data_IF_318141324188
#
_entry.id   IF_318141324188
#
_cell.length_a   1.000
_cell.length_b   1.000
_cell.length_c   1.000
_cell.angle_alpha   90.00
_cell.angle_beta   90.00
_cell.angle_gamma   90.00
#
_symmetry.space_group_name_H-M   'P 1'
#
loop_
_entity.id
_entity.type
_entity.pdbx_description
1 polymer ?
#
# COMPACT_ATOMS: atom_id res chain seq x y z
N UNK A 1 29.49 50.68 23.78
CA UNK A 1 28.53 49.92 22.71
C UNK A 1 29.26 48.95 21.70
N UNK A 2 28.92 47.94 21.54
CA UNK A 2 29.32 46.79 20.30
C UNK A 2 28.94 47.42 18.86
N UNK A 3 29.81 47.73 18.33
CA UNK A 3 29.13 47.31 16.75
C UNK A 3 27.97 47.09 16.36
N UNK A 4 27.34 47.03 16.17
CA UNK A 4 26.32 46.26 15.07
C UNK A 4 26.74 45.80 13.99
N UNK A 5 26.99 44.84 13.81
CA UNK A 5 27.59 43.40 12.40
C UNK A 5 26.30 44.53 11.36
N UNK A 6 26.95 44.54 9.99
CA UNK A 6 26.42 45.12 8.64
C UNK A 6 26.57 44.11 7.62
N UNK A 7 25.67 43.83 6.71
CA UNK A 7 26.18 42.93 5.93
C UNK A 7 26.29 43.85 4.77
N UNK A 8 27.11 43.55 3.10
CA UNK A 8 27.70 43.87 2.31
C UNK A 8 27.12 45.44 1.65
N UNK A 9 25.33 45.50 1.92
CA UNK A 9 24.64 46.67 1.99
C UNK A 9 24.13 47.45 2.88
N UNK A 10 24.77 47.65 4.00
CA UNK A 10 25.02 48.14 5.42
C UNK A 10 23.69 48.27 5.99
N UNK A 11 23.10 46.73 5.81
CA UNK A 11 21.74 46.23 6.68
C UNK A 11 22.13 45.86 8.19
N UNK A 12 21.79 45.97 9.23
CA UNK A 12 22.06 45.25 10.27
C UNK A 12 21.60 44.08 10.54
N UNK A 13 22.61 42.90 10.98
CA UNK A 13 22.35 42.15 10.91
C UNK A 13 22.29 41.53 13.01
N UNK A 14 20.90 40.39 12.65
CA UNK A 14 20.92 40.61 14.28
C UNK A 14 21.73 38.94 14.59
N UNK A 15 21.58 38.76 15.91
CA UNK A 15 21.96 37.84 16.38
C UNK A 15 21.93 35.90 15.86
N UNK A 16 23.06 35.65 15.60
CA UNK A 16 22.77 34.25 15.10
C UNK A 16 22.97 34.53 12.80
N UNK A 17 21.95 35.64 12.37
CA UNK A 17 22.56 35.97 11.30
C UNK A 17 23.84 35.99 11.11
N UNK A 18 24.33 35.33 9.40
CA UNK A 18 25.61 36.26 8.92
C UNK A 18 25.45 35.91 7.18
N UNK A 19 26.42 36.96 6.90
CA UNK A 19 26.33 36.94 5.18
C UNK A 19 27.51 36.36 4.80
N UNK A 20 27.54 35.33 3.84
CA UNK A 20 28.52 34.71 3.40
C UNK A 20 29.49 35.22 1.86
N UNK A 21 30.79 34.65 1.86
CA UNK A 21 31.59 35.46 0.93
C UNK A 21 31.08 34.86 -0.41
N UNK A 22 30.06 34.40 -0.63
CA UNK A 22 29.59 34.24 -1.99
C UNK A 22 28.10 35.22 -1.80
N UNK A 23 27.79 35.89 -0.88
CA UNK A 23 26.66 36.68 -0.87
C UNK A 23 25.24 36.64 -0.36
N UNK A 24 25.07 35.30 -0.43
CA UNK A 24 24.39 34.47 0.44
C UNK A 24 24.09 34.48 1.99
N UNK A 25 22.94 34.25 2.65
CA UNK A 25 22.67 34.84 4.24
C UNK A 25 22.54 33.21 5.07
N UNK A 26 23.09 33.36 6.22
CA UNK A 26 23.14 32.09 7.45
C UNK A 26 22.49 32.39 8.43
N UNK A 27 21.33 31.56 9.44
CA UNK A 27 21.00 31.75 10.70
C UNK A 27 20.87 30.94 11.23
N UNK A 28 21.94 30.66 12.38
CA UNK A 28 22.02 29.84 13.21
C UNK A 28 21.53 29.74 14.45
N UNK A 29 21.07 28.49 14.65
CA UNK A 29 20.31 28.52 16.06
C UNK A 29 19.96 27.06 16.81
N UNK A 30 19.78 26.53 17.60
CA UNK A 30 20.01 25.35 18.16
C UNK A 30 18.60 24.93 17.89
N UNK A 31 18.02 23.69 17.77
CA UNK A 31 16.81 22.91 17.78
C UNK A 31 16.36 22.41 18.91
N UNK A 32 15.70 21.86 19.02
CA UNK A 32 14.75 21.07 20.03
C UNK A 32 15.42 19.99 20.88
N UNK A 33 16.54 19.47 19.74
CA UNK A 33 17.27 18.82 20.56
C UNK A 33 18.63 18.98 21.21
N UNK A 34 18.56 20.31 21.11
CA UNK A 34 19.97 20.99 21.63
C UNK A 34 21.36 21.18 20.25
N UNK A 35 20.96 20.41 19.38
CA UNK A 35 21.86 20.71 17.84
C UNK A 35 21.65 22.18 17.17
N UNK A 36 22.97 22.46 17.48
CA UNK A 36 23.08 23.63 16.09
C UNK A 36 22.97 23.10 14.79
N UNK A 37 21.93 23.97 14.34
CA UNK A 37 21.28 24.11 13.20
C UNK A 37 21.61 25.18 12.21
N UNK A 38 21.45 25.01 10.91
CA UNK A 38 21.79 26.31 10.34
C UNK A 38 20.75 26.53 9.00
N UNK A 39 19.99 27.96 8.67
CA UNK A 39 19.05 27.87 7.17
C UNK A 39 19.74 28.70 6.71
N UNK A 40 19.62 28.24 5.30
CA UNK A 40 20.33 29.41 4.20
C UNK A 40 19.12 30.15 3.25
N UNK A 41 19.73 31.03 2.85
CA UNK A 41 18.98 31.96 1.97
C UNK A 41 19.39 32.77 1.05
N UNK A 42 18.88 33.02 0.04
CA UNK A 42 20.09 33.79 -1.40
C UNK A 42 19.54 35.14 -0.75
N UNK A 43 18.91 35.79 -0.05
CA UNK A 43 18.73 37.29 0.44
C UNK A 43 18.19 37.04 2.10
N UNK A 44 18.67 38.78 2.57
CA UNK A 44 18.03 38.81 4.00
C UNK A 44 16.73 38.87 4.27
N UNK A 45 15.98 39.30 3.52
CA UNK A 45 14.64 39.05 3.85
C UNK A 45 13.94 37.57 3.58
N UNK A 46 14.65 36.88 2.67
CA UNK A 46 13.91 35.71 2.71
C UNK A 46 14.50 34.65 3.65
N UNK A 47 16.38 35.18 4.33
CA UNK A 47 16.50 34.47 5.59
C UNK A 47 15.47 34.88 6.75
N UNK A 48 15.27 36.02 7.14
CA UNK A 48 14.13 36.65 8.03
C UNK A 48 12.43 35.76 8.25
N UNK A 49 12.21 35.64 7.02
CA UNK A 49 10.67 34.73 6.73
C UNK A 49 11.05 33.65 6.90
N UNK A 50 12.19 32.63 6.84
CA UNK A 50 12.73 31.51 7.28
C UNK A 50 12.28 31.42 8.93
N UNK A 51 13.25 32.20 9.59
CA UNK A 51 13.84 32.56 10.95
C UNK A 51 12.18 32.75 11.37
N UNK A 52 11.36 33.21 10.95
CA UNK A 52 10.14 33.39 11.68
C UNK A 52 9.18 32.39 11.46
N UNK A 53 9.21 31.77 10.51
CA UNK A 53 8.47 30.26 10.39
C UNK A 53 9.46 29.35 11.14
N UNK A 54 10.20 29.43 11.74
CA UNK A 54 11.56 28.82 12.29
C UNK A 54 10.78 28.81 13.80
N UNK A 55 10.65 30.13 14.40
CA UNK A 55 10.90 30.28 15.41
C UNK A 55 8.85 30.13 15.52
N UNK A 56 8.07 30.27 14.98
CA UNK A 56 6.45 29.69 14.91
C UNK A 56 6.77 28.22 15.35
N UNK A 57 7.48 27.54 14.25
CA UNK A 57 7.31 26.20 14.45
C UNK A 57 8.06 26.06 16.17
N UNK A 58 9.01 26.22 16.21
CA UNK A 58 9.54 25.61 17.55
C UNK A 58 8.81 26.20 18.59
N UNK A 59 8.12 27.18 18.59
CA UNK A 59 7.17 27.61 19.76
C UNK A 59 5.98 26.70 19.59
N UNK A 60 5.89 26.09 18.48
CA UNK A 60 4.35 24.87 18.67
C UNK A 60 4.81 23.84 19.29
N UNK A 61 6.19 23.74 19.23
CA UNK A 61 6.54 22.33 19.68
C UNK A 61 7.15 21.38 18.20
N UNK A 62 7.03 22.01 17.12
CA UNK A 62 7.16 21.52 15.85
C UNK A 62 8.71 20.95 15.39
N UNK A 63 9.55 19.62 15.18
CA UNK A 63 10.53 19.45 14.98
C UNK A 63 10.43 20.04 13.45
N UNK A 64 11.32 21.40 13.08
CA UNK A 64 11.72 21.85 11.68
C UNK A 64 12.86 20.89 11.49
N UNK A 65 13.59 20.54 12.18
CA UNK A 65 14.56 19.60 11.43
C UNK A 65 14.35 18.32 10.83
N UNK A 66 13.36 17.41 11.78
CA UNK A 66 12.78 16.53 11.09
C UNK A 66 11.98 16.75 9.67
N UNK A 67 11.42 17.57 9.68
CA UNK A 67 10.58 17.91 8.47
C UNK A 67 11.61 17.80 6.92
N UNK A 68 12.47 18.13 7.26
CA UNK A 68 13.59 18.18 6.28
C UNK A 68 13.54 16.59 5.76
N UNK A 69 13.54 15.67 6.24
CA UNK A 69 13.35 14.32 5.90
C UNK A 69 12.24 14.05 4.40
N UNK A 70 12.71 13.08 3.31
CA UNK A 70 11.89 13.15 2.10
C UNK A 70 10.72 12.66 2.33
N UNK A 71 10.07 12.23 1.30
CA UNK A 71 8.74 11.69 1.44
C UNK A 71 8.89 9.99 1.46
N UNK A 72 9.84 9.84 1.29
CA UNK A 72 9.73 8.36 0.65
C UNK A 72 10.67 7.94 1.73
N UNK A 73 12.06 8.63 2.78
CA UNK A 73 12.12 8.81 3.75
C UNK A 73 11.11 8.44 4.99
N UNK A 74 9.95 9.08 5.08
CA UNK A 74 8.69 9.16 5.80
C UNK A 74 8.01 7.67 5.64
N UNK A 75 8.05 7.49 4.72
CA UNK A 75 7.16 6.37 4.15
C UNK A 75 7.46 4.83 4.67
N UNK A 76 9.12 4.87 4.61
CA UNK A 76 10.05 3.80 5.26
C UNK A 76 10.09 3.84 6.78
N UNK A 77 10.19 4.49 7.57
CA UNK A 77 10.05 5.01 8.62
C UNK A 77 8.64 4.56 9.10
N UNK A 78 7.77 4.93 9.07
CA UNK A 78 6.22 4.33 8.72
C UNK A 78 5.60 2.70 8.42
N UNK A 79 6.66 2.06 7.66
CA UNK A 79 6.68 0.73 6.86
C UNK A 79 7.24 -0.11 7.70
N UNK A 80 8.92 0.73 8.54
CA UNK A 80 9.38 -0.44 9.10
C UNK A 80 8.98 -0.26 11.17
N UNK A 81 7.99 0.61 11.56
CA UNK A 81 7.13 0.39 12.62
C UNK A 81 5.82 -0.51 11.97
N UNK A 82 5.18 -0.73 10.90
CA UNK A 82 4.01 -1.60 10.60
C UNK A 82 3.82 -2.76 10.85
N UNK A 83 3.52 -3.73 11.95
CA UNK A 83 3.79 -5.11 11.69
C UNK A 83 2.14 -5.70 11.51
N UNK A 84 2.02 -6.91 11.51
CA UNK A 84 1.10 -7.81 11.24
C UNK A 84 0.56 -7.67 9.98
N UNK A 85 1.53 -7.72 8.72
CA UNK A 85 0.61 -7.04 7.57
C UNK A 85 0.57 -8.77 6.93
N UNK A 86 -0.59 -9.25 6.38
CA UNK A 86 -0.35 -10.04 5.85
C UNK A 86 0.14 -10.05 4.16
N UNK A 87 0.87 -11.54 3.46
CA UNK A 87 1.69 -11.29 2.93
C UNK A 87 1.13 -10.71 1.53
N UNK A 88 0.09 -10.77 1.11
CA UNK A 88 -0.40 -9.91 -0.14
C UNK A 88 -0.66 -8.36 0.51
N UNK A 89 -0.95 -8.11 1.01
CA UNK A 89 -0.89 -6.78 1.77
C UNK A 89 0.41 -6.26 1.73
N UNK A 90 1.37 -6.97 2.64
CA UNK A 90 2.61 -5.79 2.27
C UNK A 90 3.13 -6.48 0.92
N UNK A 91 2.99 -6.90 0.04
CA UNK A 91 3.28 -7.33 -1.26
C UNK A 91 3.13 -6.13 -2.06
N UNK A 92 1.28 -5.58 -1.75
CA UNK A 92 1.12 -4.20 -2.42
C UNK A 92 1.64 -3.20 -1.84
N UNK A 93 2.09 -2.91 -0.18
CA UNK A 93 2.49 -1.97 -0.18
C UNK A 93 4.00 -1.97 -0.68
N UNK A 94 4.50 -2.73 -0.36
CA UNK A 94 6.13 -2.79 -1.10
C UNK A 94 6.13 -2.18 -2.47
N UNK A 95 5.14 -2.46 -3.09
CA UNK A 95 5.03 -2.06 -4.63
C UNK A 95 4.92 -0.54 -4.30
N UNK A 96 4.05 -0.23 -3.46
CA UNK A 96 3.68 0.99 -3.29
C UNK A 96 4.88 2.50 -3.26
N UNK A 97 5.59 1.21 -1.93
CA UNK A 97 6.82 1.90 -1.32
C UNK A 97 8.05 2.21 -2.76
N UNK A 98 8.24 1.20 -3.01
CA UNK A 98 9.51 1.20 -4.50
C UNK A 98 8.79 2.14 -5.67
N UNK A 99 7.72 2.35 -5.62
CA UNK A 99 6.68 3.43 -6.60
C UNK A 99 7.08 5.03 -6.13
N UNK A 100 6.89 5.43 -4.84
CA UNK A 100 7.10 6.29 -3.95
C UNK A 100 8.60 6.96 -4.06
N UNK A 101 9.47 5.76 -4.01
CA UNK A 101 11.27 6.27 -4.17
C UNK A 101 11.44 6.91 -5.49
N UNK A 102 10.70 5.82 -6.49
CA UNK A 102 11.32 6.05 -7.96
C UNK A 102 10.24 7.58 -8.35
N UNK A 103 9.58 8.00 -7.51
CA UNK A 103 8.94 9.15 -8.45
C UNK A 103 9.58 10.53 -7.97
N UNK A 104 9.92 11.59 -8.50
CA UNK A 104 10.23 13.24 -8.31
C UNK A 104 9.72 13.64 -6.82
N UNK A 105 8.40 13.13 -6.24
CA UNK A 105 7.43 13.43 -5.40
C UNK A 105 8.01 12.72 -4.08
N UNK A 106 8.69 12.01 -4.31
CA UNK A 106 9.32 10.68 -3.06
C UNK A 106 10.41 11.76 -2.50
N UNK A 107 11.26 12.26 -3.27
CA UNK A 107 12.34 13.11 -3.29
C UNK A 107 11.95 14.83 -2.57
N UNK A 108 10.55 14.90 -2.10
CA UNK A 108 10.41 16.16 -1.87
C UNK A 108 10.60 16.21 -0.15
N UNK A 109 11.34 17.00 0.69
CA UNK A 109 11.11 17.41 1.91
C UNK A 109 9.78 17.18 2.72
N UNK A 110 8.93 16.69 3.20
CA UNK A 110 7.69 16.85 4.14
C UNK A 110 7.12 17.61 4.47
N UNK A 111 7.71 18.99 4.73
CA UNK A 111 7.44 20.16 5.47
C UNK A 111 6.92 21.36 4.26
N UNK A 112 7.62 20.81 3.13
CA UNK A 112 7.42 21.26 1.64
C UNK A 112 6.36 21.07 1.47
N UNK A 113 5.20 20.13 1.36
CA UNK A 113 4.16 19.06 0.63
C UNK A 113 3.00 19.88 0.99
N UNK A 114 2.36 20.65 0.17
CA UNK A 114 1.00 21.18 0.37
C UNK A 114 -0.01 20.19 -0.06
N UNK A 115 -1.08 20.43 0.49
CA UNK A 115 -2.49 19.97 -0.21
C UNK A 115 -2.43 20.04 -1.51
N UNK A 116 -2.43 20.66 -2.36
CA UNK A 116 -2.07 21.21 -3.64
C UNK A 116 -1.49 20.58 -4.45
N UNK A 117 -0.22 19.77 -3.84
CA UNK A 117 0.91 19.38 -4.25
C UNK A 117 0.80 17.19 -4.48
N UNK A 118 0.22 17.47 -3.33
CA UNK A 118 -0.52 15.87 -2.63
C UNK A 118 -1.51 15.46 -4.08
N UNK A 119 -2.51 16.17 -3.83
CA UNK A 119 -3.48 16.60 -4.91
C UNK A 119 -3.38 16.45 -6.31
N UNK A 120 -2.47 17.01 -6.79
CA UNK A 120 -1.51 17.48 -8.28
C UNK A 120 -0.44 16.25 -8.55
N UNK A 121 -0.34 15.09 -7.14
CA UNK A 121 0.35 14.68 -7.56
C UNK A 121 -0.15 13.52 -8.34
N UNK A 122 -1.83 13.15 -7.83
CA UNK A 122 -2.42 11.97 -7.86
C UNK A 122 -2.94 11.85 -9.27
N UNK A 123 -3.55 13.62 -9.55
CA UNK A 123 -3.91 14.03 -10.72
C UNK A 123 -2.77 13.32 -12.20
N UNK A 124 -1.44 13.68 -11.73
CA UNK A 124 -0.53 13.47 -12.56
C UNK A 124 -0.34 11.79 -12.62
N UNK A 125 -0.59 11.35 -11.55
CA UNK A 125 -0.23 9.57 -11.74
C UNK A 125 -1.57 9.13 -12.63
N UNK A 126 -2.64 9.63 -12.30
CA UNK A 126 -3.73 9.15 -13.10
C UNK A 126 -3.73 9.27 -14.44
N UNK A 127 -3.80 10.46 -14.93
CA UNK A 127 -2.87 11.24 -16.41
C UNK A 127 -2.10 10.18 -17.14
N UNK A 128 -1.30 9.65 -16.05
CA UNK A 128 -0.03 8.33 -16.55
C UNK A 128 -0.61 7.63 -16.60
N UNK A 129 -1.88 6.96 -16.66
CA UNK A 129 -2.85 5.80 -16.90
C UNK A 129 -2.91 5.25 -15.45
N UNK A 130 -2.70 5.22 -14.55
CA UNK A 130 -2.49 4.80 -13.10
C UNK A 130 -3.92 4.91 -12.95
N UNK A 131 -4.57 3.68 -12.43
CA UNK A 131 -6.19 3.21 -11.94
C UNK A 131 -6.34 3.78 -10.73
N UNK A 132 -7.36 4.26 -10.44
CA UNK A 132 -7.92 4.75 -8.81
C UNK A 132 -7.81 3.43 -7.78
N UNK A 133 -7.43 2.56 -8.20
CA UNK A 133 -7.25 1.78 -7.06
C UNK A 133 -5.86 1.69 -6.75
N UNK A 134 -5.12 1.60 -7.74
CA UNK A 134 -3.42 1.51 -7.66
C UNK A 134 -3.26 3.00 -6.86
N UNK A 135 -3.84 4.39 -7.47
CA UNK A 135 -3.63 5.45 -6.52
C UNK A 135 -3.79 5.74 -4.88
N UNK A 136 -4.98 4.53 -4.63
CA UNK A 136 -5.41 4.58 -3.29
C UNK A 136 -4.40 3.45 -2.45
N UNK A 137 -4.21 2.81 -2.97
CA UNK A 137 -2.81 1.88 -2.33
C UNK A 137 -2.01 2.93 -2.02
N UNK A 138 -1.14 3.55 -3.23
CA UNK A 138 -0.22 4.84 -2.72
C UNK A 138 -0.74 5.73 -1.43
N UNK A 139 -2.45 6.07 -1.66
CA UNK A 139 -2.92 7.04 -0.34
C UNK A 139 -2.68 6.40 0.73
N UNK A 140 -3.19 4.82 0.80
CA UNK A 140 -3.25 3.83 2.28
C UNK A 140 -1.71 4.13 2.49
N UNK A 141 -0.82 3.95 1.92
CA UNK A 141 0.71 4.05 2.72
C UNK A 141 0.84 5.81 2.99
N UNK A 142 1.09 6.63 1.94
CA UNK A 142 1.54 8.05 2.32
C UNK A 142 0.54 8.82 3.70
N UNK A 143 -0.44 8.83 3.49
CA UNK A 143 -1.30 9.02 4.26
C UNK A 143 -1.61 8.74 6.01
N UNK A 144 -1.00 7.37 6.20
CA UNK A 144 -0.84 6.92 7.48
C UNK A 144 0.54 7.30 8.07
N UNK A 145 1.49 7.50 6.97
CA UNK A 145 2.73 8.25 7.55
C UNK A 145 2.77 9.35 7.72
N UNK A 146 2.31 10.31 6.79
CA UNK A 146 2.22 11.58 7.49
C UNK A 146 1.14 12.29 8.51
N UNK A 147 0.46 11.28 9.04
CA UNK A 147 -0.52 11.16 10.15
C UNK A 147 0.42 10.97 11.25
N UNK A 148 0.99 10.08 11.24
CA UNK A 148 2.45 9.81 12.06
C UNK A 148 3.24 11.13 12.43
N UNK A 149 3.53 11.73 10.52
CA UNK A 149 4.58 13.04 11.24
C UNK A 149 3.77 14.18 12.14
N UNK A 150 2.79 14.21 11.63
CA UNK A 150 1.49 14.96 12.74
C UNK A 150 1.39 14.89 13.90
N UNK A 151 1.35 13.36 13.67
CA UNK A 151 1.46 13.05 16.20
C UNK A 151 2.60 13.02 16.46
N UNK A 152 3.89 12.98 15.96
CA UNK A 152 5.20 13.01 16.47
C UNK A 152 5.72 14.75 16.11
N UNK A 153 4.78 15.57 16.20
CA UNK A 153 4.75 17.04 15.97
C UNK A 153 6.08 17.50 15.07
N UNK A 154 6.40 17.09 13.75
CA UNK A 154 6.98 16.99 12.46
C UNK A 154 6.47 17.89 11.62
N UNK A 155 5.51 18.05 11.72
CA UNK A 155 4.50 18.80 10.79
C UNK A 155 3.09 18.93 10.96
N UNK A 156 2.20 20.46 10.72
CA UNK A 156 1.32 20.95 11.62
C UNK A 156 -0.14 20.12 11.09
N UNK A 157 0.07 19.83 9.59
CA UNK A 157 -1.49 18.88 8.84
C UNK A 157 -0.94 18.02 7.96
N UNK A 158 -1.94 17.26 7.69
CA UNK A 158 -1.38 16.01 7.32
C UNK A 158 -2.20 16.90 5.44
N UNK A 159 -1.24 16.70 4.45
CA UNK A 159 -1.57 16.95 2.92
C UNK A 159 -2.22 16.06 2.43
N UNK A 160 -2.63 14.79 2.82
CA UNK A 160 -3.03 13.47 2.17
C UNK A 160 -4.79 13.38 2.67
N UNK A 161 -5.04 14.55 3.68
CA UNK A 161 -6.34 14.36 4.47
C UNK A 161 -7.81 14.67 3.51
N UNK A 162 -7.53 13.45 2.37
CA UNK A 162 -8.48 13.78 1.42
C UNK A 162 -9.70 12.43 0.98
N UNK A 163 -10.48 12.91 0.58
CA UNK A 163 -10.86 11.84 -0.32
C UNK A 163 -10.73 11.68 -1.58
N UNK A 164 -10.34 10.41 -2.23
CA UNK A 164 -9.36 9.74 -3.32
C UNK A 164 -10.56 10.24 -4.78
N UNK A 165 -11.48 10.03 -4.56
CA UNK A 165 -12.62 10.36 -5.16
C UNK A 165 -13.02 11.51 -5.56
N UNK A 166 -12.66 12.45 -4.49
CA UNK A 166 -12.61 13.94 -5.23
C UNK A 166 -11.87 14.63 -6.12
N UNK A 167 -11.03 13.77 -6.34
CA UNK A 167 -9.47 14.36 -7.17
C UNK A 167 -9.16 13.50 -8.17
N UNK A 168 -9.48 12.45 -7.97
CA UNK A 168 -9.23 11.06 -9.45
C UNK A 168 -10.41 9.99 -9.38
N UNK A 169 -11.55 10.15 -10.62
CA UNK A 169 -13.07 9.95 -10.71
C UNK A 169 -12.13 8.24 -10.91
N UNK A 170 -13.49 7.19 -10.39
CA UNK A 170 -13.52 6.00 -10.54
C UNK A 170 -13.76 5.36 -11.73
N UNK A 171 -12.56 4.95 -12.26
CA UNK A 171 -12.29 4.47 -13.57
C UNK A 171 -12.19 2.70 -13.83
N UNK A 172 -13.41 2.25 -12.69
CA UNK A 172 -13.13 0.70 -12.32
C UNK A 172 -14.29 0.02 -13.89
N UNK A 173 -13.62 -0.45 -14.12
CA UNK A 173 -14.50 -1.43 -15.10
C UNK A 173 -15.68 -2.12 -14.44
N UNK A 174 -17.14 -2.16 -14.55
CA UNK A 174 -17.92 -2.98 -14.02
C UNK A 174 -18.00 -4.19 -14.57
N UNK A 175 -17.47 -5.21 -13.97
CA UNK A 175 -17.72 -6.82 -14.23
C UNK A 175 -19.04 -7.25 -14.15
N UNK A 176 -19.48 -7.37 -15.11
CA UNK A 176 -20.93 -7.79 -15.49
C UNK A 176 -20.58 -9.80 -14.78
N UNK A 177 -21.74 -10.54 -14.54
CA UNK A 177 -21.60 -11.55 -14.35
C UNK A 177 -21.55 -12.47 -15.78
N UNK A 178 -21.45 -13.40 -15.88
CA UNK A 178 -21.46 -14.28 -17.30
C UNK A 178 -22.79 -14.79 -17.27
N UNK A 179 -23.57 -14.04 -18.54
CA UNK A 179 -25.36 -15.00 -18.82
C UNK A 179 -25.30 -16.11 -19.16
N UNK A 180 -26.41 -16.99 -18.60
CA UNK A 180 -25.94 -18.53 -18.93
C UNK A 180 -25.97 -18.83 -20.35
N UNK A 181 -25.88 -18.37 -21.26
CA UNK A 181 -25.31 -18.11 -22.53
C UNK A 181 -23.75 -18.20 -22.55
N UNK A 182 -23.33 -17.22 -22.30
CA UNK A 182 -21.53 -17.23 -22.27
C UNK A 182 -21.28 -18.51 -21.09
N UNK A 183 -21.93 -18.75 -20.10
CA UNK A 183 -21.56 -19.66 -19.32
C UNK A 183 -21.57 -21.40 -20.30
N UNK A 184 -22.67 -21.66 -20.84
CA UNK A 184 -22.50 -22.29 -21.34
C UNK A 184 -21.36 -22.68 -22.66
N UNK A 185 -21.23 -22.03 -23.11
CA UNK A 185 -20.04 -21.65 -24.02
C UNK A 185 -18.75 -22.04 -23.51
N UNK A 186 -18.54 -21.08 -22.61
CA UNK A 186 -17.26 -20.99 -21.84
C UNK A 186 -17.06 -22.72 -21.15
N UNK A 187 -17.98 -23.53 -21.15
CA UNK A 187 -17.83 -24.64 -20.39
C UNK A 187 -17.92 -25.65 -21.42
N UNK A 188 -18.14 -25.17 -22.26
CA UNK A 188 -17.42 -26.12 -23.99
C UNK A 188 -16.73 -26.13 -24.25
N UNK A 189 -15.90 -25.00 -24.74
CA UNK A 189 -14.96 -24.10 -24.69
C UNK A 189 -13.41 -24.91 -23.74
N UNK A 190 -13.89 -24.90 -22.35
CA UNK A 190 -12.90 -25.59 -21.42
C UNK A 190 -13.10 -26.87 -21.42
N UNK A 191 -14.20 -27.50 -22.25
CA UNK A 191 -14.05 -29.22 -21.93
C UNK A 191 -12.93 -29.46 -23.57
N UNK A 192 -13.28 -28.69 -24.75
CA UNK A 192 -12.60 -29.02 -25.82
C UNK A 192 -11.50 -28.69 -25.62
N UNK A 193 -11.04 -27.50 -24.98
CA UNK A 193 -9.56 -26.73 -25.03
C UNK A 193 -8.81 -26.82 -23.78
N UNK A 194 -9.23 -26.64 -22.54
CA UNK A 194 -9.01 -26.55 -21.14
C UNK A 194 -8.34 -28.02 -20.58
N UNK A 195 -8.16 -28.98 -21.68
CA UNK A 195 -7.59 -29.76 -20.92
C UNK A 195 -7.93 -30.60 -19.23
N UNK A 196 -7.18 -30.55 -18.61
CA UNK A 196 -7.57 -31.19 -16.97
C UNK A 196 -8.08 -29.80 -16.01
N UNK A 197 -8.62 -28.72 -16.59
CA UNK A 197 -9.34 -27.80 -16.10
C UNK A 197 -11.07 -27.72 -15.82
N UNK A 198 -11.68 -28.39 -16.68
CA UNK A 198 -13.01 -28.63 -16.51
C UNK A 198 -13.73 -28.91 -15.39
N UNK A 199 -13.28 -29.69 -14.55
CA UNK A 199 -13.85 -30.07 -13.50
C UNK A 199 -14.02 -28.41 -12.70
N UNK A 200 -12.39 -28.32 -12.34
CA UNK A 200 -12.48 -26.92 -11.57
C UNK A 200 -13.05 -25.63 -11.89
N UNK A 201 -12.92 -25.46 -13.09
CA UNK A 201 -14.61 -24.69 -13.82
C UNK A 201 -15.72 -24.60 -13.63
N UNK A 202 -16.38 -26.23 -13.26
CA UNK A 202 -17.47 -26.73 -13.25
C UNK A 202 -17.59 -26.33 -11.10
N UNK A 203 -17.15 -26.37 -10.74
CA UNK A 203 -16.56 -26.35 -9.48
C UNK A 203 -16.78 -24.75 -8.84
N UNK A 204 -16.03 -24.25 -9.55
CA UNK A 204 -15.64 -23.05 -9.10
C UNK A 204 -17.13 -21.57 -9.51
N UNK A 205 -17.51 -22.32 -10.70
CA UNK A 205 -19.43 -21.57 -11.38
C UNK A 205 -20.16 -22.50 -10.63
N UNK A 206 -20.18 -23.31 -10.16
CA UNK A 206 -21.70 -23.62 -9.15
C UNK A 206 -21.49 -23.40 -7.67
N UNK A 207 -20.16 -23.49 -7.58
CA UNK A 207 -20.51 -22.81 -5.86
C UNK A 207 -20.00 -21.34 -5.48
N UNK A 208 -19.19 -20.58 -6.56
CA UNK A 208 -18.69 -19.88 -6.14
C UNK A 208 -17.49 -19.36 -5.60
N UNK A 209 -16.88 -20.44 -5.01
CA UNK A 209 -15.45 -20.99 -4.11
C UNK A 209 -14.44 -20.12 -5.19
N UNK A 210 -13.35 -19.10 -4.32
CA UNK A 210 -12.16 -18.74 -4.22
C UNK A 210 -11.40 -19.39 -5.21
N UNK A 211 -10.20 -19.35 -6.61
CA UNK A 211 -9.27 -20.20 -6.91
C UNK A 211 -8.48 -21.09 -5.70
N UNK A 212 -8.09 -20.14 -4.74
CA UNK A 212 -7.28 -20.45 -3.43
C UNK A 212 -8.14 -21.28 -2.45
N UNK A 213 -9.30 -21.12 -2.06
CA UNK A 213 -10.14 -22.09 -1.34
C UNK A 213 -10.47 -23.29 -1.84
N UNK A 214 -10.68 -23.32 -3.77
CA UNK A 214 -10.65 -24.73 -4.50
C UNK A 214 -9.69 -25.15 -4.06
N UNK A 215 -8.52 -24.71 -4.32
CA UNK A 215 -7.17 -25.36 -4.28
C UNK A 215 -6.52 -25.70 -2.66
N UNK A 216 -7.54 -24.97 -2.16
CA UNK A 216 -7.05 -25.65 -0.17
C UNK A 216 -7.91 -26.55 0.08
N UNK A 217 -8.73 -26.91 -0.49
CA UNK A 217 -9.68 -28.16 -0.18
C UNK A 217 -8.52 -29.29 0.02
N UNK A 218 -9.07 -30.11 1.06
CA UNK A 218 -8.70 -31.11 1.02
C UNK A 218 -10.15 -32.80 0.59
N UNK A 219 -9.73 -33.98 0.74
CA UNK A 219 -10.58 -34.69 0.42
C UNK A 219 -11.86 -35.11 1.55
N UNK A 220 -11.19 -34.81 3.58
CA UNK A 220 -11.66 -34.41 4.16
C UNK A 220 -12.75 -33.11 4.33
N UNK A 221 -13.02 -32.15 3.33
CA UNK A 221 -13.59 -31.09 3.36
C UNK A 221 -14.56 -31.22 2.36
N UNK A 222 -14.98 -32.57 1.94
CA UNK A 222 -16.15 -32.63 0.73
C UNK A 222 -16.95 -33.74 1.55
N UNK A 223 -18.53 -33.48 1.91
CA UNK A 223 -18.76 -34.32 2.51
C UNK A 223 -20.26 -34.63 1.24
N UNK A 224 -19.53 -35.81 0.86
CA UNK A 224 -20.71 -36.07 -0.37
C UNK A 224 -22.18 -37.21 -0.07
N UNK A 225 -22.50 -36.93 1.60
CA UNK A 225 -23.47 -37.92 1.83
C UNK A 225 -24.56 -36.58 1.81
N UNK A 226 -23.98 -35.66 2.39
CA UNK A 226 -24.56 -33.89 2.95
C UNK A 226 -24.58 -33.00 2.00
N UNK A 227 -24.01 -33.51 0.47
CA UNK A 227 -23.75 -32.61 -0.53
C UNK A 227 -22.96 -31.37 -0.05
N UNK A 228 -22.52 -31.08 0.71
CA UNK A 228 -21.69 -30.01 1.42
C UNK A 228 -20.10 -29.90 1.21
N UNK A 229 -19.64 -28.73 0.97
CA UNK A 229 -18.11 -28.62 1.05
C UNK A 229 -17.99 -27.68 2.32
N UNK A 230 -16.52 -28.06 3.00
CA UNK A 230 -17.02 -27.05 3.96
C UNK A 230 -14.65 -26.45 3.70
N UNK A 231 -15.48 -25.05 3.92
CA UNK A 231 -14.42 -24.43 3.39
C UNK A 231 -13.60 -23.77 4.33
N UNK A 232 -12.57 -24.37 5.40
CA UNK A 232 -11.74 -24.14 5.98
C UNK A 232 -10.36 -23.32 5.83
N UNK A 233 -9.77 -23.11 4.58
CA UNK A 233 -8.25 -22.79 4.52
C UNK A 233 -8.55 -22.22 3.22
N UNK A 234 -6.79 -21.60 2.91
CA UNK A 234 -6.92 -21.48 1.17
C UNK A 234 -5.63 -21.64 1.20
N UNK A 235 -5.14 -21.91 -0.16
CA UNK A 235 -3.68 -22.00 -0.85
C UNK A 235 -3.15 -20.96 -1.50
N UNK A 236 -2.57 -20.45 -0.99
CA UNK A 236 -1.86 -19.86 -1.47
C UNK A 236 -0.22 -19.90 -1.87
N UNK A 237 0.27 -18.62 -2.99
CA UNK A 237 1.06 -18.59 -3.44
C UNK A 237 1.63 -17.32 -3.81
N UNK A 238 3.53 -16.82 -3.20
CA UNK A 238 4.09 -15.69 -3.30
C UNK A 238 5.48 -16.51 -4.20
N UNK A 239 6.28 -15.35 -4.51
CA UNK A 239 7.42 -15.38 -5.75
C UNK A 239 8.68 -16.41 -4.31
N UNK A 240 8.12 -16.10 -3.20
CA UNK A 240 9.40 -16.24 -1.69
C UNK A 240 9.09 -17.29 -1.25
N UNK A 241 7.42 -17.93 -1.23
CA UNK A 241 7.11 -19.01 -0.64
C UNK A 241 5.99 -20.10 -2.02
N UNK A 242 6.68 -20.98 -2.37
CA UNK A 242 5.84 -21.43 -3.76
C UNK A 242 4.63 -21.95 -3.05
N UNK A 243 4.30 -22.63 -2.00
CA UNK A 243 2.84 -23.12 -1.57
C UNK A 243 2.66 -22.90 0.01
N UNK A 244 1.94 -22.21 0.54
CA UNK A 244 1.40 -21.92 2.11
C UNK A 244 -0.66 -21.68 2.25
N UNK A 245 -0.59 -22.22 3.20
CA UNK A 245 -1.77 -22.56 3.55
C UNK A 245 -2.17 -21.35 4.81
N UNK A 246 -3.10 -20.37 4.49
CA UNK A 246 -4.08 -19.26 5.19
C UNK A 246 -5.40 -19.23 5.63
N UNK A 247 -5.87 -19.56 6.66
CA UNK A 247 -6.98 -19.43 6.99
C UNK A 247 -7.73 -18.35 5.92
N UNK A 248 -9.02 -18.08 5.85
CA UNK A 248 -9.87 -17.36 4.77
C UNK A 248 -9.77 -15.99 5.63
N UNK A 249 -10.52 -15.11 4.44
CA UNK A 249 -9.68 -13.54 5.11
C UNK A 249 -10.67 -13.19 6.22
N UNK A 250 -11.78 -13.57 6.41
CA UNK A 250 -12.75 -13.16 7.26
C UNK A 250 -13.26 -14.60 7.78
N UNK A 251 -13.46 -14.03 9.07
CA UNK A 251 -14.75 -15.11 9.75
C UNK A 251 -15.39 -16.10 9.26
N UNK A 252 -16.13 -15.34 8.66
CA UNK A 252 -17.54 -15.41 7.59
C UNK A 252 -16.58 -16.07 6.11
N UNK A 253 -15.58 -16.27 5.68
CA UNK A 253 -15.10 -16.57 5.02
C UNK A 253 -15.21 -18.88 5.36
N UNK A 254 -14.82 -19.04 6.58
CA UNK A 254 -15.13 -20.31 6.95
C UNK A 254 -16.56 -20.47 6.91
N UNK A 255 -16.78 -21.60 5.77
CA UNK A 255 -18.51 -21.60 5.77
C UNK A 255 -18.14 -22.79 5.31
N UNK A 256 -19.69 -23.49 5.15
CA UNK A 256 -20.41 -24.62 4.50
C UNK A 256 -20.94 -23.94 2.90
N UNK A 257 -20.52 -24.71 1.85
CA UNK A 257 -21.14 -24.13 0.77
C UNK A 257 -21.87 -25.95 -0.03
N UNK A 258 -23.04 -25.64 -0.30
CA UNK A 258 -23.76 -26.64 -0.49
C UNK A 258 -23.43 -26.95 -2.32
N UNK A 259 -23.71 -28.62 -2.12
CA UNK A 259 -22.89 -28.75 -3.43
C UNK A 259 -24.28 -29.07 -4.52
N UNK A 260 -24.20 -28.86 -5.81
CA UNK A 260 -25.52 -29.01 -6.89
C UNK A 260 -24.57 -30.87 -7.17
N UNK A 261 -26.07 -31.63 -7.93
CA UNK A 261 -25.52 -32.68 -8.66
C UNK A 261 -24.45 -32.95 -9.88
N UNK A 262 -24.56 -31.66 -10.67
CA UNK A 262 -22.87 -31.25 -11.19
C UNK A 262 -21.47 -31.25 -10.73
N UNK A 263 -21.64 -30.60 -9.80
CA UNK A 263 -20.45 -29.92 -8.38
C UNK A 263 -19.89 -31.30 -7.68
N UNK A 264 -21.11 -32.40 -7.27
CA UNK A 264 -20.99 -33.48 -6.96
C UNK A 264 -20.15 -34.52 -7.62
N UNK A 265 -20.31 -34.60 -9.03
CA UNK A 265 -20.19 -35.68 -10.19
C UNK A 265 -18.36 -34.87 -10.53
N UNK A 266 -18.42 -33.50 -10.58
CA UNK A 266 -16.73 -32.75 -10.52
C UNK A 266 -16.02 -33.35 -9.60
N UNK A 267 -16.43 -32.99 -8.62
CA UNK A 267 -15.68 -33.39 -7.26
C UNK A 267 -15.33 -35.05 -7.16
N UNK A 268 -16.07 -35.86 -7.47
CA UNK A 268 -15.71 -37.16 -7.56
C UNK A 268 -15.15 -37.47 -8.86
N UNK A 269 -14.60 -37.04 -9.53
CA UNK A 269 -13.71 -37.42 -11.13
C UNK A 269 -12.51 -36.43 -9.78
N UNK A 270 -12.24 -36.05 -9.78
CA UNK A 270 -10.75 -34.93 -9.00
C UNK A 270 -10.44 -36.10 -8.03
N UNK A 271 -11.41 -36.51 -7.20
CA UNK A 271 -10.86 -37.41 -6.06
C UNK A 271 -10.32 -38.38 -6.48
N UNK A 272 -11.08 -38.83 -7.89
CA UNK A 272 -10.49 -40.05 -8.37
C UNK A 272 -9.24 -40.06 -8.88
N UNK A 273 -9.02 -38.88 -9.82
CA UNK A 273 -8.00 -38.84 -10.58
C UNK A 273 -6.84 -38.27 -9.50
N UNK A 274 -7.25 -37.71 -8.18
CA UNK A 274 -6.05 -37.57 -6.70
C UNK A 274 -5.81 -39.04 -6.29
N UNK A 275 -6.77 -39.92 -6.27
CA UNK A 275 -6.09 -41.05 -5.68
C UNK A 275 -4.87 -42.08 -6.21
N UNK A 276 -4.82 -42.00 -7.78
CA UNK A 276 -3.38 -42.64 -8.15
C UNK A 276 -2.21 -41.17 -8.14
N UNK A 277 -2.22 -40.51 -7.41
CA UNK A 277 -0.82 -40.00 -7.06
C UNK A 277 0.32 -40.55 -6.12
N UNK A 278 1.19 -40.98 -6.71
CA UNK A 278 2.62 -41.69 -5.33
C UNK A 278 2.72 -40.82 -4.59
N UNK A 279 2.47 -39.49 -4.65
CA UNK A 279 3.59 -38.48 -3.61
C UNK A 279 2.30 -37.79 -2.90
N UNK A 280 1.95 -37.70 -1.28
CA UNK A 280 1.48 -36.44 -0.85
C UNK A 280 2.31 -35.60 -0.86
N UNK A 281 1.10 -34.62 -1.38
CA UNK A 281 2.16 -33.20 -0.88
C UNK A 281 1.55 -32.89 0.37
N UNK A 282 2.75 -32.18 0.99
CA UNK A 282 2.60 -32.03 2.55
C UNK A 282 2.98 -30.08 2.46
N UNK A 283 2.26 -29.24 2.79
CA UNK A 283 1.80 -28.02 3.11
C UNK A 283 1.48 -27.08 4.30
N UNK A 284 2.64 -26.80 5.34
CA UNK A 284 2.27 -26.19 6.15
C UNK A 284 1.47 -27.22 7.57
N UNK A 285 2.05 -28.66 7.43
CA UNK A 285 1.31 -29.67 7.83
C UNK A 285 0.06 -30.08 7.17
N UNK A 286 -0.63 -29.53 6.37
CA UNK A 286 -1.97 -30.03 5.47
C UNK A 286 -1.02 -30.73 4.67
N UNK A 287 -1.63 -32.16 4.16
CA UNK A 287 -2.14 -32.90 3.08
C UNK A 287 -3.79 -33.28 2.42
N UNK A 288 -3.44 -34.31 1.46
CA UNK A 288 -4.67 -34.47 1.26
C UNK A 288 -5.79 -33.70 -0.06
N UNK A 289 -4.36 -32.52 -0.64
CA UNK A 289 -5.52 -31.86 -1.11
C UNK A 289 -5.83 -32.32 -2.79
N UNK A 290 -6.95 -31.14 -3.02
CA UNK A 290 -7.63 -31.96 -4.25
C UNK A 290 -6.51 -31.70 -5.77
#
# INVERSE_FOLDING_TARGET
MSEKRKDSKGRVLKDGESQRANGTYDYRYTDIHKKRRCIYAKSLTELRKKEEELWRDLADGIDYAAGEMTVADLVDRYMNLKRGLKPNSLRSYNTAVKRIHADPFGQKAIKTVKLSDAKGWFVFLHDSGFKQNTIGILQSVVRPAFEMAVEDDVIRKNPFKFKLSDVVPKDAYVRNALTREQQENYLQFVQDYGGNYYDDIVILLGTGLRVSELYGLTRADIDFERHCIHVRRQLCRTAEKPYFVTPPKTKSGIRNVPMTDTVCAALRRVVKARASTKVEALVDGCSGFL
#
